data_IF_184860106051
#
_entry.id   IF_184860106051
#
_cell.length_a   1.000
_cell.length_b   1.000
_cell.length_c   1.000
_cell.angle_alpha   90.00
_cell.angle_beta   90.00
_cell.angle_gamma   90.00
#
_symmetry.space_group_name_H-M   'P 1'
#
loop_
_entity.id
_entity.type
_entity.pdbx_description
1 polymer ?
#
# COMPACT_ATOMS: atom_id res chain seq x y z
N UNK A 1 -67.89 -9.93 -56.80
CA UNK A 1 -67.22 -9.13 -58.42
C UNK A 1 -66.61 -7.66 -57.66
N UNK A 2 -65.98 -7.26 -56.71
CA UNK A 2 -65.03 -7.84 -55.49
C UNK A 2 -64.59 -6.81 -55.00
N UNK A 3 -65.02 -7.27 -53.20
CA UNK A 3 -64.58 -6.06 -52.85
C UNK A 3 -62.89 -5.99 -52.69
N UNK A 4 -62.13 -4.72 -52.94
CA UNK A 4 -60.80 -4.67 -52.21
C UNK A 4 -60.83 -4.47 -51.09
N UNK A 5 -60.09 -5.87 -50.23
CA UNK A 5 -59.54 -5.80 -48.88
C UNK A 5 -58.66 -4.73 -48.66
N UNK A 6 -59.41 -3.60 -47.86
CA UNK A 6 -58.52 -2.38 -47.16
C UNK A 6 -57.05 -2.94 -46.45
N UNK A 7 -56.40 -3.71 -46.50
CA UNK A 7 -55.34 -3.98 -45.30
C UNK A 7 -54.44 -2.53 -44.99
N UNK A 8 -54.97 -1.78 -44.18
CA UNK A 8 -54.11 -0.79 -43.60
C UNK A 8 -53.31 -1.82 -42.00
N UNK A 9 -52.78 -2.47 -42.61
CA UNK A 9 -51.61 -2.83 -41.54
C UNK A 9 -50.86 -1.78 -40.77
N UNK A 10 -51.83 -1.25 -39.35
CA UNK A 10 -51.06 0.06 -38.50
C UNK A 10 -50.17 -0.47 -38.34
N UNK A 11 -48.64 -0.20 -39.11
CA UNK A 11 -47.41 -0.64 -38.58
C UNK A 11 -47.24 0.39 -37.12
N UNK A 12 -47.87 0.03 -36.04
CA UNK A 12 -47.78 0.10 -35.06
C UNK A 12 -46.15 0.09 -34.10
N UNK A 13 -45.31 0.46 -35.21
CA UNK A 13 -43.43 0.33 -34.38
C UNK A 13 -44.05 1.35 -33.31
N UNK A 14 -44.09 1.12 -31.89
CA UNK A 14 -44.46 1.67 -30.62
C UNK A 14 -42.89 2.69 -30.97
N UNK A 15 -42.52 3.33 -30.79
CA UNK A 15 -42.15 4.41 -30.88
C UNK A 15 -40.86 4.30 -29.15
N UNK A 16 -39.74 3.96 -29.44
CA UNK A 16 -39.08 4.10 -28.32
C UNK A 16 -38.96 5.60 -27.77
N UNK A 17 -39.34 5.64 -26.02
CA UNK A 17 -38.83 7.06 -25.96
C UNK A 17 -37.87 7.24 -25.06
N UNK A 18 -37.35 7.96 -25.08
CA UNK A 18 -35.79 8.34 -24.38
C UNK A 18 -36.13 9.57 -23.21
N UNK A 19 -35.19 9.19 -22.13
CA UNK A 19 -35.32 9.61 -21.16
C UNK A 19 -34.04 10.06 -20.08
N UNK A 20 -33.99 10.75 -19.67
CA UNK A 20 -33.06 11.20 -18.17
C UNK A 20 -33.03 11.13 -16.77
N UNK A 21 -32.38 10.98 -16.32
CA UNK A 21 -32.59 11.01 -14.62
C UNK A 21 -32.79 12.91 -14.22
N UNK A 22 -33.66 13.09 -13.44
CA UNK A 22 -33.97 14.88 -13.53
C UNK A 22 -32.15 15.38 -13.15
N UNK A 23 -31.76 14.56 -12.15
CA UNK A 23 -30.66 15.41 -11.20
C UNK A 23 -29.37 14.98 -11.68
N UNK A 24 -29.22 14.42 -13.06
CA UNK A 24 -28.06 13.97 -13.47
C UNK A 24 -27.03 14.83 -13.63
N UNK A 25 -25.49 14.97 -13.34
CA UNK A 25 -24.90 15.95 -13.92
C UNK A 25 -24.83 16.16 -15.13
N UNK A 26 -24.58 17.36 -15.62
CA UNK A 26 -24.05 17.36 -17.10
C UNK A 26 -22.91 17.53 -17.57
N UNK A 27 -22.45 17.80 -16.71
CA UNK A 27 -20.82 18.26 -17.10
C UNK A 27 -20.08 18.20 -16.26
N UNK A 28 -18.50 18.09 -16.72
CA UNK A 28 -17.73 17.17 -15.88
C UNK A 28 -17.16 17.81 -14.60
N UNK A 29 -17.68 19.37 -14.63
CA UNK A 29 -17.09 20.42 -13.84
C UNK A 29 -18.48 20.22 -12.57
N UNK A 30 -19.40 19.82 -12.91
CA UNK A 30 -20.53 19.22 -11.73
C UNK A 30 -20.30 18.18 -10.82
N UNK A 31 -19.65 17.45 -11.85
CA UNK A 31 -18.20 16.18 -10.89
C UNK A 31 -17.87 16.65 -10.25
N UNK A 32 -16.31 17.50 -10.80
CA UNK A 32 -15.23 17.73 -9.87
C UNK A 32 -15.49 19.08 -8.95
N UNK A 33 -16.46 19.82 -8.81
CA UNK A 33 -17.24 20.19 -7.24
C UNK A 33 -17.34 19.20 -6.46
N UNK A 34 -18.21 18.32 -6.64
CA UNK A 34 -18.58 16.92 -5.78
C UNK A 34 -17.47 15.79 -5.31
N UNK A 35 -16.56 15.58 -6.28
CA UNK A 35 -15.64 14.84 -6.17
C UNK A 35 -14.54 15.33 -5.25
N UNK A 36 -14.16 16.93 -5.55
CA UNK A 36 -13.11 17.33 -5.35
C UNK A 36 -12.70 17.88 -3.59
N UNK A 37 -14.25 17.91 -3.69
CA UNK A 37 -14.47 18.80 -1.92
C UNK A 37 -13.53 18.26 -1.04
N UNK A 38 -13.60 16.88 -0.94
CA UNK A 38 -12.93 16.11 0.26
C UNK A 38 -11.10 15.75 0.21
N UNK A 39 -11.36 16.49 -0.98
CA UNK A 39 -9.05 16.41 -0.52
C UNK A 39 -9.15 17.92 -0.63
N UNK A 40 -7.87 17.47 -0.23
CA UNK A 40 -6.53 18.62 0.42
C UNK A 40 -5.14 17.92 0.00
N UNK A 41 -4.84 19.58 -0.41
CA UNK A 41 -3.23 18.72 -1.35
C UNK A 41 -2.69 20.38 -0.31
N UNK A 42 -1.69 19.81 0.32
CA UNK A 42 -0.50 20.71 1.22
C UNK A 42 0.17 21.27 0.38
N UNK A 43 0.09 23.16 -0.04
CA UNK A 43 1.06 23.31 -0.72
C UNK A 43 0.87 22.93 -2.36
N UNK A 44 -0.42 22.30 -3.17
CA UNK A 44 -0.65 22.12 -4.21
C UNK A 44 -2.19 22.17 -4.26
N UNK A 45 -2.33 21.22 -5.40
CA UNK A 45 -3.39 21.36 -6.29
C UNK A 45 -4.22 20.05 -6.65
N UNK A 46 -5.89 19.85 -6.45
CA UNK A 46 -6.47 18.49 -7.25
C UNK A 46 -6.93 18.49 -7.91
N UNK A 47 -7.04 17.89 -8.99
CA UNK A 47 -8.29 18.21 -10.09
C UNK A 47 -8.78 16.91 -11.15
N UNK A 48 -9.67 16.65 -11.77
CA UNK A 48 -9.80 15.57 -12.59
C UNK A 48 -8.87 15.91 -13.68
N UNK A 49 -8.41 14.45 -14.31
CA UNK A 49 -7.61 14.45 -15.47
C UNK A 49 -8.06 13.23 -16.14
N UNK A 50 -8.71 13.35 -17.66
CA UNK A 50 -9.10 12.73 -18.55
C UNK A 50 -10.15 12.04 -18.02
N UNK A 51 -10.85 12.40 -17.57
CA UNK A 51 -12.64 12.67 -17.46
C UNK A 51 -13.39 12.46 -18.47
N UNK A 52 -14.02 11.39 -18.34
CA UNK A 52 -15.20 11.05 -19.10
C UNK A 52 -16.76 11.38 -19.04
N UNK A 53 -17.75 11.38 -19.65
CA UNK A 53 -19.17 11.19 -19.06
C UNK A 53 -19.86 10.65 -19.98
N UNK A 54 -19.64 8.96 -20.07
CA UNK A 54 -20.21 8.24 -20.85
C UNK A 54 -21.76 8.10 -21.18
N UNK A 55 -22.58 7.81 -21.79
CA UNK A 55 -24.16 8.05 -21.59
C UNK A 55 -24.57 6.13 -22.12
N UNK A 56 -24.49 5.62 -20.97
CA UNK A 56 -25.54 4.04 -20.73
C UNK A 56 -26.77 4.44 -20.76
N UNK A 57 -27.50 3.14 -21.77
CA UNK A 57 -28.71 2.93 -22.00
C UNK A 57 -29.70 2.10 -20.82
N UNK A 58 -30.01 2.39 -19.67
CA UNK A 58 -30.82 1.51 -19.45
C UNK A 58 -32.49 1.44 -19.39
N UNK A 59 -32.38 0.20 -20.12
CA UNK A 59 -33.56 -0.35 -20.70
C UNK A 59 -34.70 -0.80 -19.82
N UNK A 60 -36.11 -0.30 -20.03
CA UNK A 60 -37.15 -0.48 -19.32
C UNK A 60 -37.64 -2.17 -20.37
N UNK A 61 -37.87 -3.00 -19.39
CA UNK A 61 -38.90 -4.57 -20.18
C UNK A 61 -40.08 -4.58 -19.34
N UNK A 62 -40.96 -4.13 -19.57
CA UNK A 62 -42.23 -4.11 -18.83
C UNK A 62 -42.84 -5.41 -18.87
N UNK A 63 -43.32 -5.70 -17.19
CA UNK A 63 -43.77 -7.33 -17.19
C UNK A 63 -45.03 -7.24 -17.56
N UNK A 64 -45.66 -8.35 -18.33
CA UNK A 64 -46.68 -8.51 -19.08
C UNK A 64 -48.15 -8.81 -17.75
N UNK A 65 -47.52 -9.53 -16.35
CA UNK A 65 -48.35 -9.68 -15.30
C UNK A 65 -48.05 -9.61 -13.91
N UNK A 66 -48.89 -8.25 -13.73
CA UNK A 66 -48.82 -8.21 -12.24
C UNK A 66 -47.34 -7.80 -11.53
N UNK A 67 -46.25 -7.95 -12.32
CA UNK A 67 -44.83 -7.80 -11.87
C UNK A 67 -44.64 -6.29 -11.70
N UNK A 68 -43.48 -6.10 -11.19
CA UNK A 68 -42.40 -4.99 -11.11
C UNK A 68 -41.71 -4.58 -12.95
N UNK A 69 -41.49 -3.53 -13.42
CA UNK A 69 -41.21 -3.18 -14.49
C UNK A 69 -39.33 -4.02 -14.14
N UNK A 70 -38.77 -4.35 -15.64
CA UNK A 70 -37.70 -5.01 -14.89
C UNK A 70 -36.68 -3.53 -15.95
N UNK A 71 -35.46 -3.46 -15.41
CA UNK A 71 -34.76 -2.33 -15.90
C UNK A 71 -33.45 -2.80 -15.80
N UNK A 72 -33.44 -3.10 -17.33
CA UNK A 72 -31.64 -3.70 -17.44
C UNK A 72 -30.55 -2.33 -18.45
N UNK A 73 -28.88 -2.38 -17.75
CA UNK A 73 -28.08 -1.77 -18.48
C UNK A 73 -27.55 -2.47 -19.28
N UNK A 74 -27.40 -1.67 -20.80
CA UNK A 74 -26.82 -2.36 -22.04
C UNK A 74 -25.30 -1.44 -22.27
N UNK A 75 -24.40 -1.94 -21.96
CA UNK A 75 -22.85 -0.81 -22.07
C UNK A 75 -21.84 -2.05 -22.93
N UNK A 76 -20.66 -1.41 -22.68
CA UNK A 76 -19.26 -1.91 -23.89
C UNK A 76 -18.39 -2.63 -22.68
N UNK A 77 -18.57 -2.97 -21.68
CA UNK A 77 -18.13 -3.70 -20.59
C UNK A 77 -19.20 -4.68 -19.46
N UNK A 78 -18.75 -5.51 -18.77
CA UNK A 78 -19.04 -6.71 -17.47
C UNK A 78 -20.40 -5.88 -16.87
N UNK A 79 -20.94 -4.74 -17.48
CA UNK A 79 -22.35 -4.67 -16.91
C UNK A 79 -23.53 -5.01 -18.02
N UNK A 80 -23.16 -5.58 -19.25
CA UNK A 80 -23.69 -5.62 -19.66
C UNK A 80 -24.94 -6.58 -19.47
N UNK A 81 -26.05 -6.29 -19.89
CA UNK A 81 -27.29 -7.03 -19.55
C UNK A 81 -28.05 -7.12 -17.98
N UNK A 82 -27.17 -7.00 -17.43
CA UNK A 82 -27.08 -6.55 -15.60
C UNK A 82 -28.46 -5.95 -15.20
N UNK A 83 -29.55 -6.91 -14.74
CA UNK A 83 -30.60 -6.46 -13.48
C UNK A 83 -30.24 -5.20 -13.23
N UNK A 84 -30.98 -4.06 -12.53
CA UNK A 84 -31.07 -2.84 -12.06
C UNK A 84 -32.06 -3.54 -10.73
N UNK A 85 -31.29 -3.94 -10.08
CA UNK A 85 -31.93 -3.89 -7.87
C UNK A 85 -32.43 -2.86 -8.01
N UNK A 86 -33.02 -2.86 -6.62
CA UNK A 86 -33.54 -1.77 -6.12
C UNK A 86 -32.54 -1.08 -5.65
N UNK A 87 -31.59 -1.19 -4.87
CA UNK A 87 -30.45 -0.24 -4.38
C UNK A 87 -29.86 0.52 -6.05
N UNK A 88 -29.40 -0.32 -6.82
CA UNK A 88 -28.67 0.47 -8.17
C UNK A 88 -30.82 1.78 -8.94
N UNK A 89 -31.46 1.10 -8.85
CA UNK A 89 -32.85 1.87 -9.34
C UNK A 89 -32.82 3.34 -8.74
N UNK A 90 -32.17 3.33 -7.67
CA UNK A 90 -32.35 4.69 -6.59
C UNK A 90 -31.02 5.62 -6.81
N UNK A 91 -30.11 4.38 -7.08
CA UNK A 91 -28.26 5.23 -7.26
C UNK A 91 -28.61 5.45 -9.08
N UNK A 92 -29.52 5.17 -9.64
CA UNK A 92 -29.03 5.66 -11.73
C UNK A 92 -30.56 6.95 -11.26
N UNK A 93 -31.75 6.85 -10.64
CA UNK A 93 -32.03 8.13 -10.33
C UNK A 93 -33.51 7.81 -10.89
N UNK A 94 -33.76 6.25 -11.30
CA UNK A 94 -35.11 5.69 -12.42
C UNK A 94 -36.66 6.19 -11.71
N UNK A 95 -36.49 6.85 -10.46
CA UNK A 95 -37.45 7.15 -9.49
C UNK A 95 -38.14 8.82 -10.64
N UNK A 96 -37.67 9.11 -10.91
CA UNK A 96 -37.71 10.64 -11.39
C UNK A 96 -36.71 10.82 -12.67
N UNK A 97 -37.75 10.54 -13.55
CA UNK A 97 -37.44 10.71 -15.13
C UNK A 97 -37.50 11.98 -15.41
N UNK A 98 -37.39 12.73 -16.86
CA UNK A 98 -37.88 13.87 -17.31
C UNK A 98 -37.33 13.22 -19.22
N UNK A 99 -37.89 13.69 -20.17
CA UNK A 99 -38.25 12.89 -21.71
C UNK A 99 -36.82 13.75 -22.19
N UNK A 100 -36.15 13.17 -23.40
CA UNK A 100 -35.33 13.95 -23.47
C UNK A 100 -35.13 13.51 -24.77
N UNK A 101 -34.25 13.70 -25.76
CA UNK A 101 -33.61 13.54 -27.37
C UNK A 101 -33.14 12.49 -26.72
N UNK A 102 -32.82 11.12 -28.25
CA UNK A 102 -31.58 10.27 -27.98
C UNK A 102 -30.30 11.06 -28.00
N UNK A 103 -28.87 10.49 -27.67
CA UNK A 103 -27.38 11.33 -27.63
C UNK A 103 -27.73 11.49 -28.95
N UNK A 104 -26.57 12.36 -29.32
CA UNK A 104 -26.34 12.27 -30.45
C UNK A 104 -25.19 11.66 -30.85
N UNK A 105 -24.41 10.63 -29.65
CA UNK A 105 -23.48 9.66 -30.13
C UNK A 105 -24.08 8.30 -30.14
N UNK A 106 -25.28 8.23 -30.52
CA UNK A 106 -25.71 6.47 -30.79
C UNK A 106 -27.05 7.06 -32.15
N UNK A 107 -26.65 6.19 -32.73
CA UNK A 107 -26.96 6.43 -34.52
C UNK A 107 -28.27 5.36 -33.92
N UNK A 108 -29.42 5.77 -34.99
CA UNK A 108 -30.32 4.59 -35.47
C UNK A 108 -30.22 3.32 -35.09
N UNK A 109 -28.92 3.13 -36.19
CA UNK A 109 -29.12 1.52 -36.12
C UNK A 109 -28.13 1.02 -34.88
N UNK A 110 -27.45 1.81 -34.09
CA UNK A 110 -27.03 1.52 -33.05
C UNK A 110 -28.16 1.49 -31.94
N UNK A 111 -29.14 2.43 -31.48
CA UNK A 111 -30.57 1.79 -31.09
C UNK A 111 -31.22 0.82 -31.01
N UNK A 112 -31.47 0.57 -32.36
CA UNK A 112 -31.77 -0.39 -33.24
C UNK A 112 -31.04 -2.08 -32.66
N UNK A 113 -30.05 -1.89 -32.53
CA UNK A 113 -29.01 -3.42 -32.21
C UNK A 113 -29.19 -2.91 -30.44
N UNK A 114 -29.30 -2.13 -29.87
CA UNK A 114 -29.46 -2.17 -28.24
C UNK A 114 -31.01 -2.86 -28.11
N UNK A 115 -32.01 -2.31 -28.27
CA UNK A 115 -33.28 -2.59 -28.48
C UNK A 115 -33.51 -4.13 -28.84
N UNK A 116 -32.74 -5.01 -29.80
CA UNK A 116 -32.99 -6.57 -30.14
C UNK A 116 -32.12 -6.80 -29.18
N UNK A 117 -31.07 -6.28 -28.71
CA UNK A 117 -30.54 -7.18 -27.48
C UNK A 117 -31.21 -7.08 -26.15
N UNK A 118 -31.88 -6.17 -25.60
CA UNK A 118 -33.10 -6.11 -25.30
C UNK A 118 -33.91 -6.93 -25.00
N UNK A 119 -34.92 -7.34 -26.47
CA UNK A 119 -35.70 -8.01 -26.52
C UNK A 119 -35.17 -9.42 -26.86
N UNK A 120 -33.88 -9.94 -26.80
CA UNK A 120 -33.08 -11.12 -27.13
C UNK A 120 -33.06 -11.56 -25.31
N UNK A 121 -32.70 -10.34 -24.14
CA UNK A 121 -32.10 -10.58 -23.17
C UNK A 121 -34.14 -10.85 -22.25
N UNK A 122 -34.73 -10.36 -22.88
CA UNK A 122 -36.27 -10.52 -22.08
C UNK A 122 -36.58 -11.66 -22.64
N UNK A 123 -36.38 -12.69 -23.65
CA UNK A 123 -36.81 -14.01 -24.20
C UNK A 123 -36.01 -14.85 -23.23
N UNK A 124 -34.62 -14.53 -22.81
CA UNK A 124 -34.04 -15.51 -22.20
C UNK A 124 -34.46 -15.75 -20.36
N UNK A 125 -35.24 -14.35 -20.56
CA UNK A 125 -36.08 -14.72 -18.89
C UNK A 125 -37.58 -15.77 -18.47
N UNK A 126 -37.50 -15.82 -20.09
CA UNK A 126 -38.83 -16.64 -19.91
C UNK A 126 -39.16 -17.94 -19.45
N UNK A 127 -38.98 -18.55 -18.48
CA UNK A 127 -38.49 -19.74 -17.79
C UNK A 127 -40.04 -19.41 -16.48
N UNK A 128 -40.19 -18.09 -16.69
CA UNK A 128 -41.41 -17.93 -15.69
C UNK A 128 -42.63 -17.13 -15.53
N UNK A 129 -41.95 -15.64 -16.58
CA UNK A 129 -43.56 -14.24 -17.06
C UNK A 129 -42.69 -13.94 -17.99
N UNK A 130 -43.82 -14.00 -18.88
CA UNK A 130 -43.93 -13.09 -20.40
C UNK A 130 -43.42 -11.75 -20.26
N UNK A 131 -42.31 -11.13 -20.63
CA UNK A 131 -41.48 -9.73 -20.92
C UNK A 131 -42.22 -9.36 -21.78
N UNK A 132 -42.92 -8.04 -21.76
CA UNK A 132 -43.26 -7.13 -22.87
C UNK A 132 -42.08 -6.38 -23.88
N UNK A 133 -42.37 -5.83 -25.11
CA UNK A 133 -41.28 -5.18 -26.21
C UNK A 133 -41.16 -3.78 -24.99
N UNK A 134 -39.24 -3.42 -25.15
CA UNK A 134 -39.35 -2.22 -24.48
C UNK A 134 -39.57 -1.45 -25.06
N UNK A 135 -40.29 -0.41 -24.19
CA UNK A 135 -41.10 1.13 -24.76
C UNK A 135 -40.07 2.55 -23.91
N UNK A 136 -38.99 2.31 -23.34
CA UNK A 136 -38.27 3.21 -22.58
C UNK A 136 -36.36 2.70 -22.79
N UNK A 137 -35.51 3.85 -23.17
CA UNK A 137 -34.63 3.53 -22.88
C UNK A 137 -34.35 5.41 -21.85
N UNK A 138 -33.69 5.09 -20.88
CA UNK A 138 -33.11 5.78 -19.79
C UNK A 138 -31.63 6.13 -19.93
N UNK A 139 -31.21 7.45 -20.28
CA UNK A 139 -29.92 7.55 -20.76
C UNK A 139 -29.34 7.78 -19.44
N UNK A 140 -28.25 7.40 -18.91
CA UNK A 140 -28.03 7.14 -17.46
C UNK A 140 -26.27 7.47 -17.60
N UNK A 141 -25.64 8.72 -16.91
CA UNK A 141 -24.49 9.03 -17.10
C UNK A 141 -23.63 7.77 -16.04
N UNK A 142 -22.23 7.01 -16.73
CA UNK A 142 -21.21 6.74 -16.34
C UNK A 142 -20.20 8.12 -16.56
N UNK A 143 -19.47 7.98 -15.12
CA UNK A 143 -18.21 8.49 -15.57
C UNK A 143 -17.02 8.16 -15.05
N UNK A 144 -16.02 8.45 -15.45
CA UNK A 144 -14.97 7.63 -15.35
C UNK A 144 -13.38 8.68 -15.84
N UNK A 145 -12.68 8.76 -14.71
CA UNK A 145 -10.98 9.89 -15.06
C UNK A 145 -10.26 9.18 -13.95
N UNK A 146 -9.13 10.24 -14.01
CA UNK A 146 -8.47 9.97 -12.64
C UNK A 146 -8.85 11.30 -11.88
N UNK A 147 -8.74 11.12 -10.37
CA UNK A 147 -8.36 12.31 -9.85
C UNK A 147 -6.04 12.42 -9.91
N UNK A 148 -6.00 13.87 -9.90
CA UNK A 148 -4.71 14.13 -9.83
C UNK A 148 -4.61 14.99 -8.92
N UNK A 149 -3.07 14.73 -7.91
CA UNK A 149 -2.84 15.80 -6.80
C UNK A 149 -1.66 16.17 -7.79
N UNK A 150 -0.96 17.26 -7.49
CA UNK A 150 -0.15 18.14 -8.22
C UNK A 150 0.74 18.87 -6.84
N UNK A 151 1.65 18.73 -6.49
CA UNK A 151 2.68 19.59 -5.15
C UNK A 151 4.17 19.86 -6.07
N UNK A 152 4.23 20.79 -6.40
CA UNK A 152 5.31 21.28 -7.02
C UNK A 152 5.28 20.97 -8.39
N UNK A 153 6.32 19.73 -8.82
CA UNK A 153 6.64 19.24 -9.83
C UNK A 153 6.20 17.65 -9.39
N UNK A 154 5.47 16.85 -8.31
CA UNK A 154 5.46 16.02 -7.77
C UNK A 154 3.63 15.69 -8.89
N UNK A 155 3.58 14.56 -9.26
CA UNK A 155 1.96 14.24 -10.01
C UNK A 155 1.85 12.86 -9.42
N UNK A 156 0.84 12.63 -8.33
CA UNK A 156 0.26 11.40 -8.36
C UNK A 156 -1.67 10.91 -8.66
N UNK A 157 -1.46 9.86 -9.23
CA UNK A 157 -3.16 10.11 -9.96
C UNK A 157 -3.66 8.82 -8.79
N UNK A 158 -5.37 9.08 -8.92
CA UNK A 158 -5.88 7.59 -9.01
C UNK A 158 -7.35 7.73 -9.41
N UNK A 159 -7.14 6.41 -10.34
CA UNK A 159 -8.28 6.48 -10.74
C UNK A 159 -10.04 6.40 -9.78
N UNK A 160 -11.23 6.71 -10.87
CA UNK A 160 -12.89 6.25 -10.33
C UNK A 160 -13.10 6.01 -11.34
N UNK A 161 -14.16 5.65 -11.47
CA UNK A 161 -15.17 4.94 -11.93
C UNK A 161 -16.74 5.21 -11.55
N UNK A 162 -17.73 5.17 -11.91
CA UNK A 162 -19.05 5.12 -11.43
C UNK A 162 -20.19 5.59 -11.93
N UNK A 163 -21.62 5.79 -11.38
CA UNK A 163 -22.95 6.26 -12.14
C UNK A 163 -22.31 7.93 -11.51
N UNK A 164 -22.93 8.81 -12.62
CA UNK A 164 -22.42 10.11 -12.46
C UNK A 164 -23.36 10.96 -11.10
N UNK A 165 -24.06 9.92 -10.76
CA UNK A 165 -25.11 10.69 -10.05
C UNK A 165 -24.57 10.21 -8.58
N UNK A 166 -24.06 8.87 -8.31
CA UNK A 166 -23.92 8.55 -6.92
C UNK A 166 -21.88 8.38 -6.83
N UNK A 167 -21.31 8.00 -7.64
CA UNK A 167 -19.85 8.29 -7.91
C UNK A 167 -19.13 8.98 -6.71
N UNK A 168 -18.45 8.25 -5.64
CA UNK A 168 -18.06 9.07 -4.94
C UNK A 168 -16.31 8.98 -4.83
N UNK A 169 -15.65 9.70 -4.16
CA UNK A 169 -14.36 10.06 -4.31
C UNK A 169 -13.55 8.60 -3.85
N UNK A 170 -12.45 8.08 -4.39
CA UNK A 170 -12.02 7.23 -3.76
C UNK A 170 -10.52 7.90 -3.17
N UNK A 171 -10.68 6.85 -1.87
CA UNK A 171 -9.39 7.29 -0.89
C UNK A 171 -8.37 7.35 -1.74
N UNK A 172 -7.50 8.45 -1.58
CA UNK A 172 -5.84 8.36 -1.92
C UNK A 172 -5.31 7.13 -0.99
N UNK A 173 -5.08 6.13 -1.56
CA UNK A 173 -4.01 5.03 -0.72
C UNK A 173 -2.45 5.23 -1.21
N UNK A 174 -1.83 5.87 0.44
CA UNK A 174 -0.37 6.23 0.52
C UNK A 174 0.22 5.26 -0.17
N UNK A 175 1.23 5.20 -0.86
CA UNK A 175 2.01 4.53 -1.40
C UNK A 175 3.65 4.09 -0.28
N UNK A 176 3.66 4.54 0.75
CA UNK A 176 4.73 4.61 1.70
C UNK A 176 3.74 3.49 2.80
N UNK A 177 2.88 3.66 2.99
CA UNK A 177 1.99 3.45 4.16
C UNK A 177 0.72 2.11 4.16
N UNK A 178 0.05 2.29 3.02
CA UNK A 178 -0.91 1.94 3.07
C UNK A 178 -2.16 2.24 3.15
N UNK A 179 -2.08 3.70 4.00
CA UNK A 179 -3.11 3.88 4.33
C UNK A 179 -4.35 4.78 3.47
N UNK A 180 -5.24 4.68 3.71
CA UNK A 180 -6.10 5.48 3.22
C UNK A 180 -7.09 6.97 3.29
N UNK A 181 -5.91 8.06 2.58
CA UNK A 181 -6.71 9.43 3.33
C UNK A 181 -6.91 10.41 1.82
N UNK A 182 -7.96 11.34 2.75
CA UNK A 182 -8.25 12.47 1.33
C UNK A 182 -7.31 13.49 1.46
N UNK A 183 -6.82 13.71 2.57
CA UNK A 183 -5.09 14.51 2.69
C UNK A 183 -4.25 14.60 2.32
N UNK A 184 -3.17 14.82 1.19
CA UNK A 184 -1.90 14.26 0.82
C UNK A 184 -0.83 15.71 0.84
N UNK A 185 -0.03 15.31 0.98
CA UNK A 185 1.43 16.30 1.29
C UNK A 185 2.67 15.54 0.28
N UNK A 186 3.56 16.55 0.01
CA UNK A 186 5.05 16.08 -0.04
C UNK A 186 5.96 15.91 0.41
N UNK A 187 7.05 14.93 0.78
CA UNK A 187 7.86 14.44 1.61
C UNK A 187 9.19 15.56 1.00
N UNK A 188 10.10 15.69 1.74
CA UNK A 188 11.38 16.67 1.68
C UNK A 188 12.43 15.45 0.26
N UNK A 189 11.83 14.51 0.01
CA UNK A 189 12.27 13.40 -0.62
C UNK A 189 11.60 12.85 -2.36
N UNK A 190 10.56 13.90 -2.32
CA UNK A 190 9.98 14.12 -3.14
C UNK A 190 8.77 12.78 -3.99
N UNK A 191 7.97 12.68 -2.42
CA UNK A 191 6.87 11.65 -2.91
C UNK A 191 6.16 12.65 -2.64
N UNK A 192 4.76 12.37 -2.73
CA UNK A 192 3.19 12.18 -2.06
C UNK A 192 2.89 11.35 -1.60
N UNK A 193 2.11 11.99 -0.18
CA UNK A 193 2.62 10.89 0.64
C UNK A 193 1.00 10.98 1.94
N UNK A 194 0.38 10.39 2.61
CA UNK A 194 -1.15 11.08 3.03
C UNK A 194 -0.36 11.92 4.54
N UNK A 195 -0.76 13.18 4.74
CA UNK A 195 -0.52 14.54 5.11
C UNK A 195 -0.54 14.12 6.64
N UNK A 196 -1.10 13.30 7.43
CA UNK A 196 -1.03 12.81 8.56
C UNK A 196 0.25 12.18 9.17
N UNK A 197 0.28 11.22 8.05
CA UNK A 197 1.66 10.21 7.97
C UNK A 197 3.13 10.74 7.67
N UNK A 198 3.13 12.50 7.50
CA UNK A 198 4.52 12.83 7.89
C UNK A 198 4.68 13.40 8.95
N UNK A 199 5.66 12.91 9.76
CA UNK A 199 6.79 13.66 10.51
C UNK A 199 8.15 14.72 10.08
N UNK A 200 8.56 14.70 10.75
CA UNK A 200 9.73 16.13 10.52
C UNK A 200 11.11 15.29 11.37
N UNK A 201 12.17 14.56 10.68
CA UNK A 201 13.53 14.18 11.03
C UNK A 201 14.27 15.24 12.09
N UNK A 202 14.06 14.72 13.51
CA UNK A 202 14.52 16.00 14.44
C UNK A 202 15.94 16.51 14.17
N UNK A 203 16.78 15.28 13.25
CA UNK A 203 18.13 15.28 12.98
C UNK A 203 18.54 16.19 12.03
N UNK A 204 17.48 16.13 10.23
CA UNK A 204 17.37 16.65 9.55
C UNK A 204 16.86 17.72 9.13
N UNK A 205 15.84 18.29 9.97
CA UNK A 205 14.51 18.71 9.08
C UNK A 205 13.92 18.30 8.06
N UNK A 206 14.45 17.02 7.78
CA UNK A 206 13.02 16.50 6.64
C UNK A 206 12.26 16.17 6.84
N UNK A 207 11.08 16.41 5.82
CA UNK A 207 10.06 15.94 6.17
C UNK A 207 10.37 14.21 5.57
N UNK A 208 9.68 13.14 6.11
CA UNK A 208 9.93 11.76 6.07
C UNK A 208 8.32 11.14 6.53
N UNK A 209 7.80 10.28 5.80
CA UNK A 209 6.91 8.98 6.21
C UNK A 209 7.50 8.78 7.62
N UNK A 210 6.13 8.64 8.13
CA UNK A 210 6.60 8.26 9.53
C UNK A 210 6.73 6.77 9.70
N UNK A 211 6.28 5.85 9.33
CA UNK A 211 6.85 4.51 8.87
C UNK A 211 8.25 4.64 8.55
N UNK A 212 8.78 5.30 8.38
CA UNK A 212 10.47 5.51 7.67
C UNK A 212 11.24 6.18 9.03
N UNK A 213 10.12 6.09 9.90
CA UNK A 213 11.05 7.04 11.27
C UNK A 213 10.95 6.53 12.39
N UNK A 214 12.55 6.49 13.04
CA UNK A 214 12.33 5.35 14.39
C UNK A 214 12.94 6.71 15.62
N UNK A 215 12.38 6.86 17.10
CA UNK A 215 12.54 7.56 18.22
C UNK A 215 13.58 6.65 18.42
N UNK A 216 15.22 7.60 18.58
CA UNK A 216 16.45 6.98 19.10
C UNK A 216 15.86 7.04 20.39
N UNK A 217 16.84 5.40 20.59
CA UNK A 217 17.07 5.31 21.87
C UNK A 217 17.77 6.30 23.33
N UNK A 218 18.36 6.61 22.75
CA UNK A 218 19.38 6.95 23.59
C UNK A 218 18.97 9.09 23.47
N UNK A 219 18.40 9.46 22.29
CA UNK A 219 18.37 11.48 22.49
C UNK A 219 16.94 11.52 22.61
N UNK A 220 16.48 10.09 22.46
CA UNK A 220 14.43 10.24 21.99
C UNK A 220 13.53 11.02 21.30
N UNK A 221 14.89 11.19 20.55
CA UNK A 221 14.15 12.23 19.17
C UNK A 221 13.55 11.31 18.21
N UNK A 222 12.90 11.60 17.34
CA UNK A 222 12.15 11.08 15.71
C UNK A 222 12.88 11.67 15.01
N UNK A 223 13.68 10.21 14.44
CA UNK A 223 14.86 10.24 13.04
C UNK A 223 14.21 9.41 12.17
N UNK A 224 15.16 9.89 11.23
CA UNK A 224 14.71 8.78 10.15
C UNK A 224 16.09 7.18 10.26
N UNK A 225 15.38 6.00 10.11
CA UNK A 225 15.73 5.47 9.77
C UNK A 225 17.38 4.77 9.38
N UNK A 226 17.71 5.76 8.58
CA UNK A 226 18.75 5.97 7.80
C UNK A 226 19.68 6.34 8.33
N UNK A 227 19.46 6.68 9.42
CA UNK A 227 20.72 7.68 10.42
C UNK A 227 20.66 6.56 11.75
N UNK A 228 20.18 5.61 11.45
CA UNK A 228 20.10 4.52 13.31
C UNK A 228 20.54 3.49 12.23
N UNK A 229 21.11 3.18 13.66
CA UNK A 229 21.45 1.65 13.52
C UNK A 229 20.79 0.83 15.04
N UNK A 230 20.81 -0.64 14.94
CA UNK A 230 20.31 -1.56 15.78
C UNK A 230 21.28 -1.85 16.41
N UNK A 231 21.19 -1.17 17.78
CA UNK A 231 22.46 -1.54 18.80
C UNK A 231 22.83 -2.87 19.14
N UNK A 232 24.11 -3.66 19.01
CA UNK A 232 23.55 -5.32 18.57
C UNK A 232 23.79 -5.90 20.09
N UNK A 233 23.85 -5.28 20.86
CA UNK A 233 23.78 -6.08 22.91
C UNK A 233 22.23 -5.38 23.18
N UNK A 234 21.57 -4.41 22.34
CA UNK A 234 20.49 -4.24 23.30
C UNK A 234 18.96 -4.29 22.54
N UNK A 235 19.07 -4.65 21.46
CA UNK A 235 18.35 -4.64 20.19
C UNK A 235 17.67 -3.15 19.77
N UNK A 236 18.06 -1.86 19.97
CA UNK A 236 17.74 -0.77 20.11
C UNK A 236 18.33 0.24 18.80
N UNK A 237 17.21 0.66 18.48
CA UNK A 237 17.52 1.69 17.40
C UNK A 237 18.24 3.08 17.80
N UNK A 238 19.27 3.33 17.44
CA UNK A 238 20.11 4.48 18.08
C UNK A 238 21.06 5.50 16.94
N UNK A 239 20.73 6.58 16.81
CA UNK A 239 21.68 7.28 16.08
C UNK A 239 23.09 7.11 15.84
N UNK A 240 23.69 6.37 14.62
CA UNK A 240 24.99 5.55 14.41
C UNK A 240 25.72 6.89 14.72
N UNK A 241 26.10 8.21 15.10
CA UNK A 241 27.22 9.24 15.19
C UNK A 241 27.26 8.92 17.06
N UNK A 242 25.85 8.52 18.05
CA UNK A 242 25.72 8.35 19.35
C UNK A 242 26.18 6.61 19.52
N UNK A 243 26.75 5.88 18.65
CA UNK A 243 27.11 4.73 19.32
C UNK A 243 28.61 4.67 19.92
N UNK A 244 28.97 4.11 20.81
CA UNK A 244 30.43 4.35 21.13
C UNK A 244 30.59 2.94 21.70
N UNK A 245 32.57 2.97 20.87
CA UNK A 245 32.75 1.30 20.93
C UNK A 245 32.82 0.48 22.32
N UNK A 246 32.21 -0.36 22.49
CA UNK A 246 32.43 -0.98 23.79
C UNK A 246 34.34 -0.98 24.11
N UNK A 247 34.30 -0.67 25.49
CA UNK A 247 35.97 -0.45 25.26
C UNK A 247 37.18 -1.27 25.77
N UNK A 248 35.79 -2.97 25.88
CA UNK A 248 36.62 -4.13 25.59
C UNK A 248 36.26 -5.01 24.64
N UNK A 249 34.78 -4.89 23.70
CA UNK A 249 35.10 -5.81 22.56
C UNK A 249 35.00 -5.15 21.22
N UNK A 250 34.99 -3.37 21.57
CA UNK A 250 34.91 -2.52 20.39
C UNK A 250 33.65 -2.75 19.35
N UNK A 251 32.62 -3.68 20.20
CA UNK A 251 31.28 -3.99 19.11
C UNK A 251 30.76 -1.98 19.01
N UNK A 252 29.90 -1.47 18.19
CA UNK A 252 29.63 -0.47 18.54
C UNK A 252 27.92 -0.32 18.96
N UNK A 253 28.27 0.36 20.35
CA UNK A 253 26.81 0.14 21.66
C UNK A 253 26.11 1.04 21.76
N UNK A 254 25.13 1.47 22.31
CA UNK A 254 24.25 2.46 22.81
C UNK A 254 25.42 2.46 24.06
N UNK A 255 25.60 3.82 24.69
CA UNK A 255 26.15 4.29 25.73
C UNK A 255 25.09 3.72 27.37
N UNK A 256 24.22 3.65 26.79
CA UNK A 256 23.00 3.29 28.17
C UNK A 256 23.58 1.46 28.18
N UNK A 257 23.64 0.91 27.21
CA UNK A 257 23.98 -0.36 27.32
C UNK A 257 25.41 -0.84 27.80
N UNK A 258 26.03 0.03 28.51
CA UNK A 258 27.61 0.20 29.07
C UNK A 258 27.55 0.60 30.86
N UNK A 259 27.57 -0.89 31.44
CA UNK A 259 27.61 -0.49 33.07
C UNK A 259 29.44 -1.25 33.18
N UNK A 260 30.07 -0.48 33.77
CA UNK A 260 31.20 0.08 34.21
C UNK A 260 32.55 -0.28 32.93
N UNK A 261 31.64 0.46 31.89
CA UNK A 261 32.18 0.14 31.06
C UNK A 261 32.33 -0.61 30.32
N UNK A 262 32.03 -1.70 30.35
CA UNK A 262 31.67 -3.23 29.79
C UNK A 262 29.87 -3.59 29.12
N UNK A 263 29.84 -3.62 27.81
CA UNK A 263 28.70 -3.82 27.45
C UNK A 263 27.64 -5.26 27.68
N UNK A 264 26.53 -5.18 27.88
CA UNK A 264 25.86 -6.27 28.07
C UNK A 264 26.53 -7.90 27.55
N UNK A 265 26.76 -7.68 26.44
CA UNK A 265 27.09 -9.12 25.65
C UNK A 265 28.89 -9.51 26.34
N UNK A 266 29.60 -8.20 26.58
CA UNK A 266 30.39 -8.74 27.29
C UNK A 266 30.65 -9.15 28.97
N UNK A 267 29.23 -9.04 29.39
CA UNK A 267 29.12 -9.06 31.27
C UNK A 267 28.29 -10.27 31.13
N UNK A 268 27.40 -10.81 29.73
CA UNK A 268 26.72 -12.27 29.54
C UNK A 268 27.99 -13.03 29.37
N UNK A 269 29.14 -12.91 28.99
CA UNK A 269 29.90 -14.49 28.75
C UNK A 269 29.94 -15.45 30.04
N UNK A 270 29.26 -16.58 29.21
CA UNK A 270 29.43 -17.60 30.11
C UNK A 270 30.39 -18.57 29.68
N UNK A 271 30.56 -19.80 30.65
CA UNK A 271 31.53 -20.67 30.06
C UNK A 271 31.00 -21.40 28.86
N UNK A 272 31.97 -22.24 28.27
CA UNK A 272 31.44 -23.16 27.48
C UNK A 272 31.98 -24.72 27.47
N UNK A 273 31.60 -25.87 27.04
CA UNK A 273 32.22 -26.90 26.72
C UNK A 273 32.17 -26.83 25.43
N UNK A 274 33.47 -27.75 24.91
CA UNK A 274 33.58 -28.43 23.53
C UNK A 274 32.18 -28.56 22.99
N UNK A 275 31.14 -29.06 23.51
CA UNK A 275 30.19 -30.11 23.12
C UNK A 275 28.91 -28.77 22.61
N UNK A 276 29.47 -27.60 23.12
CA UNK A 276 28.35 -26.60 23.08
C UNK A 276 28.07 -26.38 21.13
N UNK A 277 26.70 -26.23 20.80
CA UNK A 277 26.81 -26.46 19.21
C UNK A 277 27.26 -24.92 18.75
N UNK A 278 27.23 -23.78 19.53
CA UNK A 278 27.83 -22.66 19.36
C UNK A 278 29.16 -22.18 19.12
N UNK A 279 29.89 -23.17 19.95
CA UNK A 279 31.41 -22.70 19.49
C UNK A 279 31.72 -23.49 18.38
N UNK A 280 31.52 -24.52 18.09
CA UNK A 280 31.80 -25.62 17.15
C UNK A 280 31.96 -25.23 15.96
N UNK A 281 31.19 -24.50 15.23
CA UNK A 281 31.67 -24.22 14.07
C UNK A 281 33.16 -22.99 13.95
N UNK A 282 33.10 -22.27 15.24
CA UNK A 282 34.20 -21.36 15.69
C UNK A 282 35.74 -22.20 15.67
N UNK A 283 35.30 -23.52 16.26
CA UNK A 283 36.76 -24.35 16.63
C UNK A 283 37.00 -24.60 15.13
N UNK A 284 35.77 -25.54 14.32
CA UNK A 284 35.89 -25.65 12.86
C UNK A 284 36.93 -24.42 12.53
N UNK A 285 36.52 -23.76 12.01
CA UNK A 285 37.81 -22.56 11.54
C UNK A 285 38.23 -22.40 12.31
N UNK A 286 38.79 -22.31 13.68
CA UNK A 286 39.82 -21.94 14.62
C UNK A 286 40.17 -22.71 15.43
N UNK A 287 40.63 -23.88 14.92
CA UNK A 287 41.46 -25.29 16.11
C UNK A 287 42.44 -25.24 16.83
N UNK A 288 42.95 -24.11 16.91
CA UNK A 288 43.95 -23.51 17.83
C UNK A 288 43.21 -23.23 19.28
N UNK A 289 42.06 -22.89 19.52
CA UNK A 289 41.40 -22.45 20.82
C UNK A 289 40.86 -24.02 21.63
N UNK A 290 40.91 -25.26 20.77
CA UNK A 290 40.99 -26.09 21.76
C UNK A 290 41.96 -26.14 22.62
N UNK A 291 43.13 -25.45 22.11
CA UNK A 291 44.73 -25.49 23.23
C UNK A 291 44.23 -24.97 24.55
N UNK A 292 43.15 -24.29 24.83
CA UNK A 292 43.06 -23.06 25.88
C UNK A 292 41.98 -23.74 26.70
N UNK A 293 42.23 -23.79 28.45
CA UNK A 293 41.51 -24.63 29.32
C UNK A 293 40.02 -24.05 29.34
N UNK A 294 40.01 -22.45 29.27
CA UNK A 294 38.98 -22.02 30.39
C UNK A 294 38.26 -21.36 28.53
N UNK A 295 37.08 -21.75 28.33
CA UNK A 295 36.23 -20.94 26.76
C UNK A 295 34.77 -20.50 27.29
N UNK A 296 35.13 -18.97 27.40
CA UNK A 296 33.87 -18.42 27.40
C UNK A 296 33.21 -18.00 26.28
N UNK A 297 31.76 -17.92 25.94
CA UNK A 297 31.40 -17.56 24.70
C UNK A 297 30.25 -16.54 25.41
N UNK A 298 29.49 -15.62 24.65
CA UNK A 298 28.73 -14.60 24.70
C UNK A 298 28.22 -14.75 23.13
N UNK A 299 27.13 -14.17 22.66
CA UNK A 299 26.82 -13.96 21.90
C UNK A 299 25.63 -12.35 21.42
N UNK A 300 26.30 -12.05 20.43
CA UNK A 300 25.47 -10.18 19.75
C UNK A 300 24.68 -10.71 18.88
N UNK A 301 24.01 -9.74 18.54
CA UNK A 301 22.82 -9.66 16.84
C UNK A 301 24.31 -9.84 16.26
N UNK A 302 25.39 -9.37 16.03
CA UNK A 302 26.24 -9.18 14.95
C UNK A 302 27.48 -9.92 14.99
N UNK A 303 28.05 -10.50 16.32
CA UNK A 303 29.30 -11.49 16.51
C UNK A 303 29.15 -11.98 17.73
N UNK A 304 30.06 -12.73 17.56
CA UNK A 304 30.25 -13.52 19.17
C UNK A 304 31.79 -13.05 19.77
N UNK A 305 31.24 -12.99 20.72
CA UNK A 305 32.28 -12.92 21.77
C UNK A 305 33.14 -13.94 22.20
N UNK A 306 34.57 -14.60 22.36
CA UNK A 306 34.81 -15.83 22.42
C UNK A 306 36.27 -14.96 23.62
N UNK A 307 35.99 -15.66 24.90
CA UNK A 307 37.29 -15.24 25.69
C UNK A 307 37.97 -16.93 25.78
N UNK A 308 39.12 -16.94 25.65
CA UNK A 308 39.91 -18.06 25.96
C UNK A 308 40.87 -17.56 27.01
N UNK A 309 40.96 -18.60 28.11
CA UNK A 309 42.04 -18.19 29.31
C UNK A 309 42.62 -19.71 29.53
N UNK A 310 43.79 -19.07 30.07
CA UNK A 310 45.09 -20.05 30.26
C UNK A 310 45.20 -19.96 31.59
N UNK A 311 46.98 -20.28 32.18
CA UNK A 311 47.23 -19.79 32.92
C UNK A 311 47.44 -18.70 33.45
N UNK A 312 48.64 -18.28 32.69
CA UNK A 312 48.59 -16.46 33.55
C UNK A 312 48.06 -15.30 32.13
N UNK A 313 47.57 -15.72 30.81
CA UNK A 313 47.20 -15.00 29.70
C UNK A 313 45.38 -15.46 29.57
N UNK A 314 45.29 -14.46 28.87
CA UNK A 314 43.80 -14.47 28.08
C UNK A 314 43.39 -13.98 26.78
N UNK A 315 43.01 -14.23 26.31
CA UNK A 315 42.42 -14.08 24.93
C UNK A 315 41.33 -13.27 24.72
N UNK A 316 40.98 -12.55 23.50
CA UNK A 316 39.47 -12.20 23.60
C UNK A 316 39.42 -11.69 22.25
N UNK A 317 38.29 -12.79 21.25
CA UNK A 317 38.29 -12.56 19.77
C UNK A 317 36.81 -12.17 19.74
N UNK A 318 36.11 -11.43 18.54
CA UNK A 318 35.27 -10.64 18.03
C UNK A 318 35.01 -10.99 17.06
N UNK A 319 34.17 -12.07 16.92
CA UNK A 319 34.10 -12.96 15.62
C UNK A 319 32.59 -12.11 14.52
N UNK A 320 33.24 -11.95 13.80
CA UNK A 320 31.39 -11.55 12.68
C UNK A 320 30.47 -12.96 12.62
N UNK A 321 29.14 -12.80 13.17
CA UNK A 321 28.54 -14.11 13.06
C UNK A 321 28.02 -14.45 12.02
N UNK A 322 28.17 -14.59 10.95
CA UNK A 322 27.57 -14.72 9.74
C UNK A 322 29.00 -15.33 8.97
N UNK A 323 29.96 -15.10 8.84
CA UNK A 323 31.44 -15.19 8.44
C UNK A 323 32.23 -15.93 9.34
N UNK A 324 31.75 -15.51 10.48
CA UNK A 324 33.11 -15.99 11.60
C UNK A 324 34.80 -15.33 11.19
N UNK A 325 34.66 -14.58 10.58
CA UNK A 325 35.81 -13.50 10.96
C UNK A 325 36.39 -12.82 12.06
N UNK A 326 37.39 -12.38 12.46
CA UNK A 326 37.67 -11.80 13.12
C UNK A 326 37.98 -10.20 13.24
N UNK A 327 37.11 -9.80 13.84
CA UNK A 327 36.18 -8.51 14.12
C UNK A 327 37.45 -7.46 14.81
N UNK A 328 37.63 -8.17 16.08
CA UNK A 328 38.61 -7.37 16.81
C UNK A 328 39.32 -8.47 17.64
N UNK A 329 40.48 -8.22 17.83
CA UNK A 329 40.96 -9.38 18.89
C UNK A 329 41.69 -8.78 19.68
N UNK A 330 42.08 -8.91 21.22
CA UNK A 330 42.95 -8.48 22.12
C UNK A 330 43.13 -9.38 23.20
N UNK A 331 44.52 -9.13 24.04
CA UNK A 331 45.15 -10.06 24.85
C UNK A 331 45.28 -9.52 26.33
N UNK A 332 45.29 -10.23 27.18
CA UNK A 332 45.05 -9.80 28.46
C UNK A 332 45.95 -10.92 29.57
N UNK A 333 46.27 -10.15 31.06
CA UNK A 333 46.96 -10.86 31.90
C UNK A 333 45.33 -11.56 32.82
N UNK A 334 46.01 -12.74 33.26
CA UNK A 334 45.11 -13.54 34.21
C UNK A 334 45.48 -12.42 35.45
N UNK A 335 44.22 -11.96 36.10
CA UNK A 335 43.90 -10.97 37.63
C UNK A 335 44.60 -9.61 37.30
N UNK A 336 44.71 -9.42 36.20
CA UNK A 336 44.66 -7.82 35.95
C UNK A 336 43.11 -7.42 34.70
N UNK A 337 42.63 -6.04 35.01
CA UNK A 337 41.72 -6.09 34.20
C UNK A 337 41.68 -5.28 33.12
N UNK A 338 43.30 -4.67 32.42
CA UNK A 338 43.96 -4.39 31.24
C UNK A 338 43.39 -5.70 30.38
N UNK A 339 42.97 -5.19 28.75
CA UNK A 339 43.15 -5.44 27.72
C UNK A 339 44.15 -5.22 26.55
N UNK A 340 44.83 -5.52 25.81
CA UNK A 340 46.07 -4.68 24.70
C UNK A 340 45.16 -5.52 23.55
N UNK A 341 45.02 -4.16 22.57
CA UNK A 341 44.52 -5.07 20.90
C UNK A 341 45.73 -5.21 20.81
N UNK A 342 45.32 -6.39 19.66
CA UNK A 342 46.17 -7.36 19.29
C UNK A 342 46.43 -6.99 17.53
N UNK A 343 48.04 -6.73 17.59
CA UNK A 343 48.35 -5.87 16.50
C UNK A 343 48.06 -7.09 14.58
N UNK A 344 47.66 -8.34 14.88
CA UNK A 344 47.19 -9.17 13.95
C UNK A 344 47.09 -10.71 14.84
N UNK A 345 46.19 -11.48 14.32
CA UNK A 345 46.01 -13.10 14.64
C UNK A 345 46.94 -14.00 14.09
N UNK A 346 48.00 -13.61 14.07
CA UNK A 346 48.78 -14.41 12.70
C UNK A 346 50.40 -13.70 13.58
N UNK A 347 50.43 -12.88 14.24
CA UNK A 347 51.65 -12.82 15.20
C UNK A 347 52.20 -13.94 15.81
N UNK A 348 53.02 -14.40 15.68
CA UNK A 348 53.97 -15.23 16.49
C UNK A 348 53.28 -15.38 17.90
N UNK A 349 52.58 -15.96 19.10
CA UNK A 349 52.08 -16.13 19.97
C UNK A 349 50.44 -15.39 20.23
N UNK A 350 50.30 -14.99 19.21
CA UNK A 350 48.94 -15.42 19.74
C UNK A 350 48.15 -16.11 19.69
N UNK A 351 47.94 -17.56 19.36
CA UNK A 351 47.20 -18.67 19.94
C UNK A 351 48.14 -19.21 21.06
#
# INVERSE_FOLDING_TARGET
MDAQPSQTTADTASAVTHWVPEDQPLRVSDLAQRLLREYRAEGGTVHLAGCTLDELPVIRLPVVFGGRDVYRIFGSSDELGREVDDPLFYQLGLSRLVAADRPNTVSPREEGRLLARAAAAAADMGQGQPVGQADKIVWCKYARGKIQFTIGELVSQIPFGGWARTVAPPAYRCPASGQETFAVAATSDGRIVAAEQIGQCQQTGRRLPRCEMVRCAVTDQWVSRELTERCPVSGQMVLKQRLVPCPLCREPVSPQALDHGRCRGCRSLSAVCYDDQRIQPILAKYPLLSRWQWLRLAETETAFLVVAAGFFQRRLLVLDKQSLNIRYAARGNRGLSSWSAAASTDEPGFW
#
